data_IF_727447302073
#
_entry.id   IF_727447302073
#
_cell.length_a   1.000
_cell.length_b   1.000
_cell.length_c   1.000
_cell.angle_alpha   90.00
_cell.angle_beta   90.00
_cell.angle_gamma   90.00
#
_symmetry.space_group_name_H-M   'P 1'
#
loop_
_entity.id
_entity.type
_entity.pdbx_description
1 polymer ?
#
# COMPACT_ATOMS: atom_id res chain seq x y z
N UNK A 1 5.43 -22.65 -18.38
CA UNK A 1 6.88 -22.85 -18.22
C UNK A 1 7.31 -21.28 -17.30
N UNK A 2 6.68 -20.75 -17.61
CA UNK A 2 7.50 -18.96 -16.93
C UNK A 2 7.39 -19.03 -15.50
N UNK A 3 6.76 -19.37 -15.36
CA UNK A 3 5.48 -19.09 -13.48
C UNK A 3 6.14 -19.65 -12.84
N UNK A 4 6.84 -21.46 -13.26
CA UNK A 4 7.40 -22.13 -12.59
C UNK A 4 9.19 -21.99 -12.47
N UNK A 5 9.56 -21.07 -13.12
CA UNK A 5 10.96 -20.07 -12.88
C UNK A 5 10.76 -19.05 -11.63
N UNK A 6 9.56 -18.37 -11.91
CA UNK A 6 9.46 -16.86 -10.86
C UNK A 6 9.45 -17.97 -9.26
N UNK A 7 8.99 -18.94 -9.49
CA UNK A 7 8.97 -19.84 -8.12
C UNK A 7 9.93 -20.87 -7.29
N UNK A 8 11.09 -20.54 -8.43
CA UNK A 8 12.15 -21.06 -8.05
C UNK A 8 13.54 -20.34 -8.15
N UNK A 9 13.17 -19.12 -7.75
CA UNK A 9 13.98 -17.78 -7.30
C UNK A 9 14.94 -18.31 -6.44
N UNK A 10 16.12 -17.94 -6.58
CA UNK A 10 16.92 -18.09 -5.40
C UNK A 10 17.33 -16.22 -4.99
N UNK A 11 16.34 -15.54 -4.76
CA UNK A 11 15.58 -14.09 -4.71
C UNK A 11 14.38 -13.69 -4.37
N UNK A 12 14.12 -13.30 -3.01
CA UNK A 12 13.14 -12.78 -2.24
C UNK A 12 12.43 -11.67 -3.18
N UNK A 13 12.95 -10.82 -3.88
CA UNK A 13 12.80 -9.37 -4.33
C UNK A 13 13.18 -9.50 -5.86
N UNK A 14 12.00 -9.10 -6.90
CA UNK A 14 12.85 -8.50 -8.28
C UNK A 14 12.92 -7.57 -8.70
N UNK A 15 13.52 -7.32 -9.86
CA UNK A 15 13.68 -5.79 -10.41
C UNK A 15 12.69 -4.56 -10.35
N UNK A 16 12.99 -3.28 -9.98
CA UNK A 16 12.59 -2.17 -10.64
C UNK A 16 11.90 -2.47 -12.38
N UNK A 17 11.11 -1.57 -12.79
CA UNK A 17 10.17 -1.84 -13.90
C UNK A 17 11.83 -0.95 -14.97
N UNK A 18 11.95 -0.66 -14.82
CA UNK A 18 12.84 0.59 -15.73
C UNK A 18 14.21 1.68 -15.03
N UNK A 19 15.52 1.80 -15.48
CA UNK A 19 16.17 2.49 -14.92
C UNK A 19 15.30 4.19 -14.51
N UNK A 20 14.17 4.62 -14.57
CA UNK A 20 14.17 5.70 -14.20
C UNK A 20 13.16 5.26 -12.89
N UNK A 21 12.78 4.85 -12.94
CA UNK A 21 11.97 3.82 -11.49
C UNK A 21 13.45 3.22 -10.64
N UNK A 22 14.33 3.29 -11.08
CA UNK A 22 15.47 2.82 -10.32
C UNK A 22 16.48 4.49 -9.25
N UNK A 23 16.05 5.59 -10.33
CA UNK A 23 16.69 6.58 -9.92
C UNK A 23 15.92 7.52 -9.11
N UNK A 24 14.70 7.22 -9.66
CA UNK A 24 13.51 7.77 -8.48
C UNK A 24 13.46 7.57 -7.09
N UNK A 25 14.02 5.91 -7.40
CA UNK A 25 14.09 5.14 -5.67
C UNK A 25 15.38 5.82 -5.06
N UNK A 26 16.21 5.97 -5.69
CA UNK A 26 17.78 6.45 -4.81
C UNK A 26 17.29 7.47 -4.67
N UNK A 27 16.54 8.70 -5.84
CA UNK A 27 16.94 9.86 -5.16
C UNK A 27 15.79 9.94 -3.77
N UNK A 28 14.95 9.64 -3.38
CA UNK A 28 13.96 9.31 -2.55
C UNK A 28 14.48 8.86 -1.44
N UNK A 29 15.17 7.84 -1.04
CA UNK A 29 16.11 7.50 0.03
C UNK A 29 17.17 7.97 0.15
N UNK A 30 17.68 9.32 -1.09
CA UNK A 30 19.12 9.72 -0.49
C UNK A 30 18.36 11.01 0.20
N UNK A 31 16.92 11.80 -0.51
CA UNK A 31 16.55 12.76 0.07
C UNK A 31 16.30 12.85 1.48
N UNK A 32 15.50 11.43 2.00
CA UNK A 32 14.88 11.14 3.15
C UNK A 32 15.82 11.25 4.48
N UNK A 33 17.10 10.74 3.98
CA UNK A 33 18.81 10.74 4.65
C UNK A 33 18.62 12.22 4.68
N UNK A 34 18.71 13.14 3.50
CA UNK A 34 19.07 14.53 4.20
C UNK A 34 17.78 15.25 4.91
N UNK A 35 16.69 14.84 4.86
CA UNK A 35 15.43 15.13 5.66
C UNK A 35 15.76 14.90 7.15
N UNK A 36 16.59 13.32 7.40
CA UNK A 36 17.00 13.14 8.94
C UNK A 36 16.57 11.83 9.27
N UNK A 37 15.96 11.44 8.35
CA UNK A 37 15.79 9.59 8.30
C UNK A 37 17.17 8.98 8.07
N UNK A 38 17.26 7.62 9.13
CA UNK A 38 18.20 6.88 9.32
C UNK A 38 18.57 5.72 9.04
N UNK A 39 19.38 5.03 7.86
CA UNK A 39 19.46 4.16 7.19
C UNK A 39 19.49 2.93 7.85
N UNK A 40 18.93 2.31 8.00
CA UNK A 40 19.03 0.95 8.84
C UNK A 40 19.89 -0.24 8.09
N UNK A 41 19.26 -0.58 7.14
CA UNK A 41 19.73 -1.35 6.06
C UNK A 41 19.42 -1.06 4.23
N UNK A 42 19.91 -1.71 3.53
CA UNK A 42 19.95 -1.19 2.13
C UNK A 42 20.77 0.08 1.69
N UNK A 43 19.80 0.50 0.30
CA UNK A 43 19.59 1.46 0.31
C UNK A 43 20.41 2.29 -0.88
N UNK A 44 20.75 1.22 -1.47
CA UNK A 44 21.82 1.10 -2.88
C UNK A 44 21.44 0.09 -4.04
N UNK A 45 21.54 0.49 -5.04
CA UNK A 45 21.42 -0.11 -6.51
C UNK A 45 22.30 -1.42 -6.60
N UNK A 46 21.58 -3.00 -6.49
CA UNK A 46 22.77 -3.88 -6.34
C UNK A 46 23.12 -3.97 -8.44
N UNK A 47 24.29 -4.06 -8.18
CA UNK A 47 25.30 -4.41 -9.48
C UNK A 47 25.13 -3.61 -10.46
N UNK A 48 25.31 -3.83 -11.37
CA UNK A 48 25.45 -2.46 -12.90
C UNK A 48 24.61 -3.21 -14.12
N UNK A 49 23.99 -4.53 -13.92
CA UNK A 49 23.24 -5.20 -15.20
C UNK A 49 21.47 -5.57 -14.36
N UNK A 50 20.32 -4.89 -15.01
CA UNK A 50 19.14 -4.82 -14.94
C UNK A 50 18.95 -3.79 -13.80
N UNK A 51 17.76 -3.94 -12.82
CA UNK A 51 17.57 -2.67 -12.16
C UNK A 51 17.24 -2.91 -10.39
N UNK A 52 17.81 -3.57 -10.04
CA UNK A 52 17.75 -4.27 -8.86
C UNK A 52 18.44 -3.43 -7.91
N UNK A 53 17.33 -2.97 -6.62
CA UNK A 53 17.54 -2.25 -5.43
C UNK A 53 17.38 -2.92 -3.72
N UNK A 54 18.31 -2.93 -3.43
CA UNK A 54 18.28 -3.41 -2.09
C UNK A 54 17.16 -3.02 -1.71
N UNK A 55 16.44 -4.25 -0.21
CA UNK A 55 15.43 -4.04 0.75
C UNK A 55 16.21 -3.13 1.37
N UNK A 56 15.32 -2.24 1.68
CA UNK A 56 15.83 -0.68 2.19
C UNK A 56 14.75 -0.48 3.70
N UNK A 57 15.69 -0.40 4.78
CA UNK A 57 14.24 0.30 6.23
C UNK A 57 15.36 1.23 6.26
N UNK A 58 13.97 2.36 6.05
CA UNK A 58 14.46 4.18 7.46
C UNK A 58 13.59 4.09 8.42
N UNK A 59 14.42 4.20 9.46
CA UNK A 59 13.70 4.90 10.62
C UNK A 59 14.43 6.61 10.78
N UNK A 60 13.24 6.54 11.93
CA UNK A 60 13.53 7.89 12.86
C UNK A 60 12.78 9.16 11.37
N UNK A 61 11.87 8.29 10.57
CA UNK A 61 11.26 9.22 9.31
C UNK A 61 10.03 10.03 10.43
N UNK A 62 9.77 11.23 9.97
CA UNK A 62 8.64 11.72 10.62
C UNK A 62 7.48 11.83 9.08
N UNK A 63 6.00 12.31 9.67
CA UNK A 63 5.66 12.25 8.77
C UNK A 63 5.49 13.56 7.70
N UNK A 64 6.23 14.32 7.64
CA UNK A 64 6.10 15.57 7.34
C UNK A 64 7.44 15.40 5.49
N UNK A 65 8.71 14.29 6.25
CA UNK A 65 9.48 13.39 4.75
C UNK A 65 8.03 13.21 3.77
N UNK A 66 9.25 13.64 2.56
CA UNK A 66 8.21 13.15 0.85
C UNK A 66 8.35 11.61 0.87
N UNK A 67 9.02 10.75 1.56
CA UNK A 67 9.25 9.25 1.94
C UNK A 67 8.10 8.54 1.98
N UNK A 68 7.27 9.49 3.49
CA UNK A 68 5.75 9.13 3.64
C UNK A 68 4.54 9.69 2.85
N UNK A 69 5.03 11.03 2.31
CA UNK A 69 4.03 11.42 2.22
C UNK A 69 3.81 11.02 0.38
N UNK A 70 4.55 10.85 -0.30
CA UNK A 70 4.37 9.88 -1.33
C UNK A 70 4.59 9.01 -1.86
N UNK A 71 4.30 7.97 -2.71
CA UNK A 71 4.09 7.16 -3.19
C UNK A 71 5.70 6.38 -3.73
N UNK A 72 6.24 5.34 -3.19
CA UNK A 72 7.49 5.11 -3.53
C UNK A 72 7.94 4.35 -4.67
N UNK A 73 6.73 3.30 -4.48
CA UNK A 73 7.20 2.18 -5.85
C UNK A 73 8.43 1.49 -6.04
N UNK A 74 8.87 1.29 -4.51
CA UNK A 74 9.91 0.19 -4.23
C UNK A 74 10.21 -0.48 -3.48
N UNK A 75 11.70 -0.95 -2.86
CA UNK A 75 11.60 -1.58 -1.89
C UNK A 75 11.93 -1.13 -0.74
N UNK A 76 11.02 -0.08 -0.41
CA UNK A 76 11.71 0.92 0.66
C UNK A 76 10.34 0.84 1.75
N UNK A 77 10.94 0.50 2.46
CA UNK A 77 9.84 0.41 4.11
C UNK A 77 10.62 2.04 5.07
N UNK A 78 9.75 3.24 5.19
CA UNK A 78 10.19 3.84 5.59
C UNK A 78 9.07 3.63 7.32
N UNK A 79 9.78 3.76 8.48
CA UNK A 79 9.41 3.46 9.90
C UNK A 79 9.19 5.01 10.58
N UNK A 80 8.04 4.96 10.59
CA UNK A 80 7.41 6.09 12.12
C UNK A 80 7.07 6.06 13.38
N UNK A 81 8.08 6.41 13.81
CA UNK A 81 7.45 6.09 15.53
C UNK A 81 6.81 6.78 15.90
N UNK A 82 5.17 6.44 17.14
CA UNK A 82 4.40 7.02 17.50
C UNK A 82 4.17 6.26 19.01
N UNK A 83 3.95 7.71 19.76
CA UNK A 83 3.58 7.12 21.29
C UNK A 83 2.46 6.73 20.99
N UNK A 84 1.10 8.06 21.09
CA UNK A 84 -0.04 8.24 21.17
C UNK A 84 -0.74 7.43 19.95
N UNK A 85 -1.46 6.41 20.00
CA UNK A 85 -2.21 5.82 18.90
C UNK A 85 -2.89 6.74 18.10
N UNK A 86 -3.56 8.09 18.51
CA UNK A 86 -4.10 9.02 18.32
C UNK A 86 -3.39 9.55 16.70
N UNK A 87 -2.00 9.98 17.29
CA UNK A 87 -1.19 10.25 16.64
C UNK A 87 -1.17 9.33 15.30
N UNK A 88 -1.03 7.83 15.51
CA UNK A 88 -0.53 6.97 14.03
C UNK A 88 -1.92 6.76 13.57
N UNK A 89 -3.13 6.91 14.16
CA UNK A 89 -4.18 7.34 12.97
C UNK A 89 -4.59 8.80 12.34
N UNK A 90 -3.77 9.96 13.16
CA UNK A 90 -3.86 10.83 12.15
C UNK A 90 -3.00 11.10 10.71
N UNK A 91 -1.85 10.50 11.23
CA UNK A 91 -0.42 10.29 10.12
C UNK A 91 -1.11 9.53 9.64
N UNK A 92 -1.74 8.26 9.27
CA UNK A 92 -2.44 7.36 8.51
C UNK A 92 -3.41 7.56 7.48
N UNK A 93 -4.11 8.41 8.00
CA UNK A 93 -4.90 9.32 7.17
C UNK A 93 -4.60 10.66 6.61
N UNK A 94 -3.68 11.09 6.69
CA UNK A 94 -2.81 12.53 6.47
C UNK A 94 -2.21 12.38 5.51
N UNK A 95 -2.77 11.39 4.10
CA UNK A 95 -2.20 11.34 2.73
C UNK A 95 -3.58 11.33 1.84
N UNK A 96 -2.88 11.48 0.27
CA UNK A 96 -3.91 11.63 -0.53
C UNK A 96 -4.59 10.15 -0.68
N UNK A 97 -4.04 8.82 -0.90
CA UNK A 97 -4.20 7.65 -0.98
C UNK A 97 -4.99 6.93 0.10
N UNK A 98 -5.51 5.64 -0.16
CA UNK A 98 -6.46 4.97 0.85
C UNK A 98 -6.48 3.56 0.08
N UNK A 99 -5.37 2.81 -0.58
CA UNK A 99 -6.22 1.39 -1.15
C UNK A 99 -6.16 0.03 0.45
N UNK A 100 -4.68 0.19 0.85
CA UNK A 100 -4.44 -1.20 1.95
C UNK A 100 -4.61 -0.46 3.10
N UNK A 101 -4.87 -1.03 4.56
CA UNK A 101 -3.74 -0.87 5.44
C UNK A 101 -3.67 -2.20 6.40
N UNK A 102 -3.11 -2.36 7.41
CA UNK A 102 -2.21 -3.19 8.04
C UNK A 102 -2.19 -3.11 9.90
N UNK A 103 -2.73 -3.85 10.75
CA UNK A 103 -2.81 -3.62 11.96
C UNK A 103 -2.46 -4.60 12.52
N UNK A 104 -1.11 -5.01 13.07
CA UNK A 104 -0.76 -5.84 13.90
C UNK A 104 -0.96 -5.64 15.79
N UNK A 105 -1.95 -6.24 15.99
CA UNK A 105 -2.28 -6.23 17.42
C UNK A 105 -3.01 -7.25 17.59
N UNK A 106 -2.88 -7.93 20.00
CA UNK A 106 -3.31 -8.64 20.43
C UNK A 106 -4.63 -8.60 20.82
N UNK A 107 -4.69 -6.66 20.92
CA UNK A 107 -5.65 -6.29 21.50
C UNK A 107 -7.33 -5.70 20.87
N UNK A 108 -7.93 -6.22 20.99
CA UNK A 108 -9.14 -6.78 20.29
C UNK A 108 -10.05 -5.12 20.03
N UNK A 109 -10.28 -4.46 21.45
CA UNK A 109 -10.54 -3.27 21.48
C UNK A 109 -10.08 -2.00 20.43
N UNK A 110 -8.77 -2.36 20.24
CA UNK A 110 -7.38 -1.62 19.75
C UNK A 110 -7.85 -2.16 18.24
N UNK A 111 -8.35 -2.87 17.91
CA UNK A 111 -8.63 -3.13 16.90
C UNK A 111 -9.60 -2.79 16.09
N UNK A 112 -10.87 -2.64 16.85
CA UNK A 112 -11.99 -2.34 16.50
C UNK A 112 -11.76 -0.52 16.39
N UNK A 113 -11.06 -0.28 17.30
CA UNK A 113 -11.13 1.36 17.09
C UNK A 113 -10.06 2.00 15.77
N UNK A 114 -9.03 1.18 15.10
CA UNK A 114 -8.23 1.10 14.29
C UNK A 114 -8.96 0.68 12.64
N UNK A 115 -10.20 -0.23 12.89
CA UNK A 115 -10.75 -0.42 11.78
C UNK A 115 -11.53 0.67 11.61
N UNK A 116 -12.36 1.67 12.47
CA UNK A 116 -12.98 2.78 12.25
C UNK A 116 -12.73 3.67 12.08
N UNK A 117 -11.41 3.79 12.22
CA UNK A 117 -10.73 5.10 11.98
C UNK A 117 -10.31 5.28 10.77
N UNK A 118 -8.84 4.11 10.45
CA UNK A 118 -8.34 4.42 9.23
C UNK A 118 -9.23 4.57 8.07
N UNK A 119 -8.46 5.37 7.36
CA UNK A 119 -9.71 5.62 5.86
C UNK A 119 -8.98 4.70 4.92
N UNK A 120 -9.23 3.58 4.84
CA UNK A 120 -9.02 2.87 3.71
C UNK A 120 -9.89 1.93 3.10
N UNK A 121 -9.60 1.16 2.02
CA UNK A 121 -10.51 0.53 1.16
C UNK A 121 -10.59 -0.87 1.62
N UNK A 122 -9.41 -1.28 2.58
CA UNK A 122 -9.34 -2.45 2.82
C UNK A 122 -8.43 -2.27 3.86
N UNK A 123 -8.74 -3.87 5.70
CA UNK A 123 -7.67 -3.46 6.37
C UNK A 123 -7.53 -4.88 6.94
N UNK A 124 -6.90 -5.10 6.80
CA UNK A 124 -5.82 -6.53 7.22
C UNK A 124 -5.32 -6.76 8.97
N UNK A 125 -5.70 -7.63 9.61
CA UNK A 125 -5.19 -7.20 10.85
C UNK A 125 -4.58 -8.92 11.09
N UNK A 126 -3.79 -8.79 11.62
CA UNK A 126 -3.05 -9.82 11.86
C UNK A 126 -2.71 -10.90 10.54
N UNK A 127 -2.43 -9.96 9.45
CA UNK A 127 -2.04 -11.24 8.76
C UNK A 127 -1.39 -10.22 6.97
N UNK A 128 -1.03 -10.70 6.25
CA UNK A 128 -0.39 -10.56 5.06
C UNK A 128 -2.05 -9.69 4.34
N UNK A 129 -1.30 -8.71 3.37
CA UNK A 129 -2.37 -8.20 2.66
C UNK A 129 -2.86 -9.35 1.25
N UNK A 130 -3.39 -9.99 1.57
CA UNK A 130 -4.00 -10.66 0.21
C UNK A 130 -5.53 -11.08 0.22
N UNK A 131 -5.60 -10.20 -0.98
CA UNK A 131 -7.28 -10.00 -1.02
C UNK A 131 -8.31 -11.68 -0.88
N UNK A 132 -9.38 -11.20 -0.56
CA UNK A 132 -10.18 -12.65 -1.10
C UNK A 132 -11.24 -12.28 -2.38
N UNK A 133 -11.41 -13.44 -2.97
CA UNK A 133 -11.86 -13.28 -4.29
C UNK A 133 -13.46 -12.79 -4.16
N UNK A 134 -14.08 -13.27 -2.75
CA UNK A 134 -15.46 -12.41 -2.44
C UNK A 134 -15.09 -10.96 -1.76
N UNK A 135 -13.91 -10.66 -1.74
CA UNK A 135 -13.92 -9.42 -0.81
C UNK A 135 -13.99 -8.17 -2.14
N UNK A 136 -14.50 -7.41 -1.77
CA UNK A 136 -14.61 -6.32 -2.64
C UNK A 136 -13.20 -5.15 -2.51
N UNK A 137 -12.35 -5.66 -3.60
CA UNK A 137 -11.01 -4.44 -3.49
C UNK A 137 -11.24 -2.95 -4.09
N UNK A 138 -11.13 -2.56 -3.77
CA UNK A 138 -11.50 -1.06 -3.55
C UNK A 138 -10.52 0.02 -3.00
N UNK A 139 -10.14 1.28 -4.01
CA UNK A 139 -9.23 2.58 -3.17
C UNK A 139 -9.87 3.41 -2.71
N UNK A 140 -10.06 3.93 -1.66
CA UNK A 140 -10.82 5.68 -1.31
C UNK A 140 -10.05 6.60 -1.95
N UNK A 141 -9.99 7.62 -1.86
CA UNK A 141 -9.42 8.78 -2.28
C UNK A 141 -8.76 8.66 -3.95
N UNK A 142 -7.46 9.43 -3.65
CA UNK A 142 -6.86 8.70 -5.13
C UNK A 142 -6.49 7.29 -5.32
N UNK A 143 -6.65 6.74 -4.76
CA UNK A 143 -6.19 4.89 -4.94
C UNK A 143 -7.65 4.41 -6.00
N UNK A 144 -8.22 4.83 -5.71
CA UNK A 144 -9.82 4.43 -6.61
C UNK A 144 -10.72 5.49 -6.51
N UNK A 145 -11.62 4.84 -7.76
CA UNK A 145 -12.93 5.39 -8.16
C UNK A 145 -13.83 4.68 -7.84
N UNK A 146 -13.51 3.16 -8.27
CA UNK A 146 -14.42 1.58 -7.91
C UNK A 146 -13.51 0.80 -7.83
N UNK A 147 -13.74 -0.33 -7.83
CA UNK A 147 -13.21 -1.45 -7.40
C UNK A 147 -13.22 -3.06 -7.75
N UNK A 148 -12.48 -4.13 -7.52
CA UNK A 148 -12.98 -5.36 -8.68
C UNK A 148 -13.32 -6.24 -7.43
N UNK A 149 -13.76 -7.40 -7.78
CA UNK A 149 -13.94 -8.42 -6.86
C UNK A 149 -15.36 -8.73 -6.14
N UNK A 150 -15.62 -9.40 -5.93
CA UNK A 150 -16.73 -9.56 -4.90
C UNK A 150 -18.08 -9.05 -5.78
N UNK A 151 -19.51 -9.20 -4.79
CA UNK A 151 -20.81 -8.65 -5.61
C UNK A 151 -20.18 -7.62 -5.95
N UNK A 152 -20.17 -6.28 -5.28
CA UNK A 152 -19.91 -5.07 -5.88
C UNK A 152 -19.09 -4.96 -7.33
N UNK A 153 -17.85 -5.55 -7.60
CA UNK A 153 -16.81 -5.87 -8.54
C UNK A 153 -17.63 -6.39 -9.56
N UNK A 154 -18.59 -6.92 -9.59
CA UNK A 154 -19.43 -7.46 -10.65
C UNK A 154 -20.55 -6.69 -10.84
N UNK A 155 -21.41 -6.25 -10.00
CA UNK A 155 -22.00 -5.07 -9.79
C UNK A 155 -21.77 -3.54 -11.01
N UNK A 156 -20.31 -3.43 -10.77
CA UNK A 156 -19.73 -2.67 -11.60
C UNK A 156 -19.93 -2.62 -13.22
N UNK A 157 -19.77 -4.27 -13.80
CA UNK A 157 -20.09 -4.40 -14.94
C UNK A 157 -21.12 -4.67 -15.64
N UNK A 158 -22.49 -4.24 -14.42
CA UNK A 158 -24.34 -4.19 -14.90
C UNK A 158 -24.47 -3.30 -15.25
N UNK A 159 -25.78 -3.11 -15.70
CA UNK A 159 -26.45 -1.74 -15.83
C UNK A 159 -27.86 -1.93 -15.35
N UNK A 160 -28.21 -0.90 -14.48
CA UNK A 160 -29.67 -1.32 -13.73
C UNK A 160 -30.72 -0.25 -14.44
N UNK A 161 -31.32 -1.21 -14.55
CA UNK A 161 -32.54 -0.85 -15.44
C UNK A 161 -34.16 -0.68 -14.54
N UNK A 162 -34.66 -0.19 -14.54
CA UNK A 162 -35.51 0.43 -13.59
C UNK A 162 -37.34 0.27 -14.61
N UNK A 163 -37.90 -0.04 -14.39
CA UNK A 163 -39.88 -0.15 -15.56
C UNK A 163 -40.58 0.08 -14.41
N UNK A 164 -41.29 1.18 -14.57
CA UNK A 164 -42.84 1.25 -14.24
C UNK A 164 -43.85 0.84 -15.43
N UNK A 165 -44.52 -0.36 -15.09
CA UNK A 165 -45.17 -0.60 -16.04
C UNK A 165 -46.98 -0.56 -15.38
N UNK A 166 -47.74 0.08 -15.81
CA UNK A 166 -49.80 0.51 -15.10
C UNK A 166 -50.18 -0.53 -16.83
N UNK A 167 -50.52 -1.06 -15.95
CA UNK A 167 -51.83 -1.90 -16.92
C UNK A 167 -53.36 -1.28 -16.85
N UNK A 168 -54.07 -0.67 -17.77
CA UNK A 168 -55.58 -0.44 -17.46
C UNK A 168 -56.10 -1.90 -17.45
N UNK A 169 -57.26 -1.81 -15.91
CA UNK A 169 -58.03 -3.07 -15.62
C UNK A 169 -59.42 -2.55 -16.59
#
# INVERSE_FOLDING_TARGET
RRQRQMCIRDSDMGPLIDANALKSVEEKVKKAIEQGAELLCGGHRIGTKGYFFEPTILINCTQKMDIIQEETFGPVLPVVEFTEVEDAIAWANDCEYGLTSSIYTQNLDMTFKLIRALKFGETYVNRENFEAMQGFHAGWRKSGIGGADGKHGLEEYLQTQLVYLETKG
#
